data_IF_354193476937
#
_entry.id   IF_354193476937
#
_cell.length_a   1.000
_cell.length_b   1.000
_cell.length_c   1.000
_cell.angle_alpha   90.00
_cell.angle_beta   90.00
_cell.angle_gamma   90.00
#
_symmetry.space_group_name_H-M   'P 1'
#
loop_
_entity.id
_entity.type
_entity.pdbx_description
1 polymer ?
#
# COMPACT_ATOMS: atom_id res chain seq x y z
N UNK A 1 16.31 -14.25 -1.08
CA UNK A 1 15.39 -13.91 0.30
C UNK A 1 15.73 -14.83 1.08
N UNK A 2 15.62 -13.60 2.52
CA UNK A 2 15.43 -15.58 3.74
C UNK A 2 14.29 -14.55 4.44
N UNK A 3 13.46 -16.05 5.25
CA UNK A 3 12.92 -15.64 6.37
C UNK A 3 13.31 -15.97 7.99
N UNK A 4 12.97 -15.38 8.70
CA UNK A 4 13.36 -14.87 9.83
C UNK A 4 12.38 -14.96 11.19
N UNK A 5 11.62 -15.45 12.02
CA UNK A 5 10.55 -15.69 12.99
C UNK A 5 11.55 -14.56 13.78
N UNK A 6 10.68 -13.70 14.53
CA UNK A 6 11.21 -12.92 15.12
C UNK A 6 10.33 -12.18 16.82
N UNK A 7 10.61 -12.57 18.11
CA UNK A 7 9.77 -11.59 18.91
C UNK A 7 9.21 -10.39 18.47
N UNK A 8 8.14 -9.99 18.79
CA UNK A 8 7.82 -8.63 18.61
C UNK A 8 8.42 -7.44 18.76
N UNK A 9 9.06 -7.13 20.19
CA UNK A 9 9.37 -6.51 20.42
C UNK A 9 11.06 -5.94 20.22
N UNK A 10 11.52 -7.73 19.70
CA UNK A 10 12.67 -7.28 18.93
C UNK A 10 12.61 -6.53 17.41
N UNK A 11 11.61 -7.44 16.81
CA UNK A 11 10.97 -6.49 15.36
C UNK A 11 10.71 -5.14 15.55
N UNK A 12 9.82 -4.64 16.25
CA UNK A 12 9.22 -2.74 16.21
C UNK A 12 10.71 -2.20 16.24
N UNK A 13 11.89 -2.96 17.15
CA UNK A 13 12.51 -1.85 17.34
C UNK A 13 13.83 -1.97 16.42
N UNK A 14 13.85 -3.41 15.60
CA UNK A 14 14.38 -3.67 14.64
C UNK A 14 13.94 -2.76 12.98
N UNK A 15 12.21 -2.90 13.16
CA UNK A 15 11.68 -1.50 12.27
C UNK A 15 12.26 -0.30 12.24
N UNK A 16 11.99 0.37 13.39
CA UNK A 16 12.34 1.70 13.60
C UNK A 16 14.27 2.39 13.40
N UNK A 17 15.14 0.95 13.63
CA UNK A 17 16.68 1.58 13.13
C UNK A 17 16.77 1.28 11.76
N UNK A 18 15.90 0.34 10.93
CA UNK A 18 16.67 -0.12 9.57
C UNK A 18 16.37 0.69 8.42
N UNK A 19 17.10 0.91 7.67
CA UNK A 19 16.41 1.12 6.54
C UNK A 19 15.08 0.47 5.60
N UNK A 20 14.36 -0.33 6.43
CA UNK A 20 13.26 -0.61 5.82
C UNK A 20 13.63 -1.72 4.35
N UNK A 21 12.82 -1.99 3.26
CA UNK A 21 12.90 -2.68 2.36
C UNK A 21 12.89 -4.54 2.38
N UNK A 22 11.76 -4.40 3.32
CA UNK A 22 11.11 -6.41 3.73
C UNK A 22 9.65 -6.38 4.30
N UNK A 23 9.66 -7.21 4.11
CA UNK A 23 7.81 -7.54 4.38
C UNK A 23 8.13 -7.93 5.73
N UNK A 24 7.04 -7.45 6.67
CA UNK A 24 6.61 -7.86 8.24
C UNK A 24 5.74 -8.26 7.93
N UNK A 25 5.21 -9.56 8.23
CA UNK A 25 3.94 -10.23 8.48
C UNK A 25 4.02 -10.17 9.81
N UNK A 26 2.17 -9.32 10.29
CA UNK A 26 1.95 -9.38 10.97
C UNK A 26 0.93 -10.19 11.84
N UNK A 27 0.57 -10.64 12.77
CA UNK A 27 -0.71 -11.19 13.07
C UNK A 27 -2.11 -10.05 13.43
N UNK A 28 -3.28 -10.37 13.35
CA UNK A 28 -4.37 -9.81 13.22
C UNK A 28 -3.91 -8.17 13.62
N UNK A 29 -4.07 -8.70 15.35
CA UNK A 29 -3.36 -6.88 16.16
C UNK A 29 -2.71 -6.22 15.91
N UNK A 30 -1.79 -7.09 15.49
CA UNK A 30 -0.06 -6.24 15.53
C UNK A 30 0.19 -5.67 14.09
N UNK A 31 -1.23 -6.30 12.99
CA UNK A 31 -1.18 -5.82 11.89
C UNK A 31 -1.78 -4.24 11.75
N UNK A 32 -3.28 -4.45 12.15
CA UNK A 32 -4.00 -3.39 12.67
C UNK A 32 -3.51 -2.29 13.21
N UNK A 33 -2.66 -1.99 14.30
CA UNK A 33 -1.93 -1.08 14.83
C UNK A 33 -0.80 -0.76 14.26
N UNK A 34 0.03 -1.72 13.88
CA UNK A 34 1.47 -1.31 13.46
C UNK A 34 1.20 -0.11 11.63
N UNK A 35 0.43 -0.85 11.17
CA UNK A 35 -0.15 -0.38 9.86
C UNK A 35 -0.57 1.07 9.65
N UNK A 36 -1.21 1.34 10.89
CA UNK A 36 -1.26 3.03 11.10
C UNK A 36 -0.08 3.73 11.02
N UNK A 37 0.61 3.25 11.95
CA UNK A 37 1.85 3.83 12.62
C UNK A 37 2.72 4.08 11.80
N UNK A 38 2.91 2.60 10.45
CA UNK A 38 3.98 2.76 9.33
C UNK A 38 3.47 4.22 8.29
N UNK A 39 2.00 4.11 8.31
CA UNK A 39 1.49 4.74 7.49
C UNK A 39 1.33 6.18 7.64
N UNK A 40 1.81 6.87 9.26
CA UNK A 40 2.01 8.07 9.65
C UNK A 40 3.79 8.50 9.81
N UNK A 41 4.10 7.07 9.74
CA UNK A 41 5.75 7.27 9.69
C UNK A 41 6.07 7.91 8.23
N UNK A 42 5.49 7.07 6.75
CA UNK A 42 5.89 7.29 5.81
C UNK A 42 5.33 8.90 4.93
N UNK A 43 4.76 9.67 6.07
CA UNK A 43 4.21 10.78 5.47
C UNK A 43 2.38 10.82 5.23
N UNK A 44 1.91 10.57 4.48
CA UNK A 44 0.56 10.79 3.53
C UNK A 44 -0.01 9.72 3.06
N UNK A 45 -1.24 9.10 3.68
CA UNK A 45 -1.78 8.20 2.60
C UNK A 45 -1.98 8.25 1.70
N UNK A 46 -1.69 9.36 0.73
CA UNK A 46 -1.60 9.59 -0.63
C UNK A 46 -0.83 8.95 -1.33
N UNK A 47 0.65 8.56 -0.61
CA UNK A 47 1.39 8.19 -1.32
C UNK A 47 1.51 6.12 -0.81
N UNK A 48 0.74 6.37 0.02
CA UNK A 48 0.53 4.81 0.31
C UNK A 48 -0.48 3.63 -0.34
N UNK A 49 -0.09 2.43 -0.99
CA UNK A 49 -1.03 1.51 -2.07
C UNK A 49 -1.48 0.00 -1.09
N UNK A 50 -2.14 -0.16 -1.28
CA UNK A 50 -2.92 -1.31 -0.48
C UNK A 50 -2.85 -2.59 -2.32
N UNK A 51 -2.39 -3.58 -1.62
CA UNK A 51 -2.59 -5.07 -2.83
C UNK A 51 -3.28 -6.43 -1.60
N UNK A 52 -4.08 -6.45 -1.93
CA UNK A 52 -4.27 -7.91 -1.57
C UNK A 52 -3.89 -9.03 -2.61
N UNK A 53 -3.26 -10.15 -1.85
CA UNK A 53 -2.65 -11.07 -2.43
C UNK A 53 -3.25 -12.47 -2.24
N UNK A 54 -3.92 -13.62 -2.85
CA UNK A 54 -4.85 -14.54 -2.72
C UNK A 54 -3.39 -15.84 -2.41
N UNK A 55 -3.88 -16.63 -2.18
CA UNK A 55 -2.38 -17.66 -1.68
C UNK A 55 -2.38 -18.36 -3.17
N UNK A 56 -2.87 -18.53 -3.82
CA UNK A 56 -2.80 -18.86 -5.55
C UNK A 56 -1.55 -18.11 -6.30
N UNK A 57 -1.38 -17.08 -5.67
CA UNK A 57 -0.01 -16.71 -6.55
C UNK A 57 -0.40 -15.96 -7.72
N UNK A 58 -1.52 -15.79 -7.93
CA UNK A 58 -1.96 -15.30 -9.30
C UNK A 58 -3.10 -14.41 -9.29
N UNK A 59 -4.42 -14.25 -8.58
CA UNK A 59 -4.71 -13.15 -8.26
C UNK A 59 -4.84 -11.95 -7.06
N UNK A 60 -4.63 -11.36 -7.60
CA UNK A 60 -4.53 -9.23 -6.98
C UNK A 60 -5.61 -8.61 -7.41
N UNK A 61 -5.49 -8.07 -5.96
CA UNK A 61 -6.44 -6.99 -6.36
C UNK A 61 -5.60 -5.12 -5.36
N UNK A 62 -5.62 -4.25 -6.40
CA UNK A 62 -5.13 -3.56 -6.11
C UNK A 62 -6.10 -2.20 -6.28
N UNK A 63 -5.42 -1.64 -4.70
CA UNK A 63 -6.26 -0.35 -4.45
C UNK A 63 -5.10 1.19 -3.71
N UNK A 64 -5.63 1.93 -3.55
CA UNK A 64 -5.79 3.15 -2.98
C UNK A 64 -5.68 3.06 -1.16
N UNK A 65 -4.81 2.89 -0.75
CA UNK A 65 -5.17 2.60 1.12
C UNK A 65 -5.75 4.07 1.35
N UNK A 66 -5.79 4.89 0.90
CA UNK A 66 -7.17 6.11 1.63
C UNK A 66 -8.52 5.69 1.08
N UNK A 67 -9.46 6.09 2.27
CA UNK A 67 -10.72 6.16 1.41
C UNK A 67 -11.57 7.23 0.53
N UNK A 68 -12.36 7.47 0.33
CA UNK A 68 -13.07 7.89 -0.25
C UNK A 68 -12.92 9.94 -0.03
N UNK A 69 -12.12 9.95 0.54
CA UNK A 69 -11.49 12.00 0.59
C UNK A 69 -13.00 12.39 0.90
N UNK A 70 -14.44 11.81 1.62
CA UNK A 70 -15.35 12.50 1.78
C UNK A 70 -15.64 14.12 1.63
N UNK A 71 -14.39 14.51 2.56
CA UNK A 71 -14.31 16.04 2.77
C UNK A 71 -14.33 16.88 1.65
N UNK A 72 -13.54 16.16 0.80
CA UNK A 72 -12.72 17.48 -1.04
C UNK A 72 -13.53 16.72 -1.13
N UNK A 73 -14.76 15.80 -1.37
CA UNK A 73 -15.90 15.36 -2.12
C UNK A 73 -16.94 16.53 -2.08
N UNK A 74 -17.09 16.81 -0.75
CA UNK A 74 -17.83 18.36 -0.18
C UNK A 74 -17.95 19.45 -0.60
N UNK A 75 -16.56 19.49 -0.97
CA UNK A 75 -16.25 21.19 -1.15
C UNK A 75 -15.83 21.18 -2.96
N UNK A 76 -15.82 19.77 -3.38
CA UNK A 76 -16.15 19.74 -5.17
C UNK A 76 -17.68 20.25 -5.61
N UNK A 77 -18.65 19.33 -5.00
CA UNK A 77 -20.26 19.27 -4.90
C UNK A 77 -20.22 20.72 -4.68
N UNK A 78 -19.73 21.74 -4.51
CA UNK A 78 -19.92 22.75 -3.76
C UNK A 78 -19.43 24.11 -4.93
N UNK A 79 -18.80 23.49 -6.13
CA UNK A 79 -18.03 23.91 -6.48
C UNK A 79 -16.49 24.73 -6.47
N UNK A 80 -16.22 24.33 -5.46
CA UNK A 80 -14.88 25.01 -4.97
C UNK A 80 -13.78 23.74 -5.44
N UNK A 81 -12.24 24.26 -6.34
CA UNK A 81 -11.50 23.82 -6.59
C UNK A 81 -11.36 22.95 -4.86
N UNK A 82 -10.20 21.76 -5.58
CA UNK A 82 -9.60 20.59 -4.64
C UNK A 82 -8.11 20.40 -4.91
N UNK A 83 -7.41 19.89 -3.75
CA UNK A 83 -6.12 19.39 -4.31
C UNK A 83 -5.77 18.02 -3.39
N UNK A 84 -6.59 17.33 -4.04
CA UNK A 84 -6.76 15.70 -3.60
C UNK A 84 -5.76 15.33 -4.39
N UNK A 85 -4.57 14.31 -3.17
CA UNK A 85 -3.81 14.00 -4.28
C UNK A 85 -3.67 12.44 -5.18
N UNK A 86 -3.85 12.56 -5.83
CA UNK A 86 -4.07 11.18 -7.15
C UNK A 86 -2.75 10.06 -6.88
N UNK A 87 -2.04 10.26 -6.46
CA UNK A 87 -0.63 9.42 -6.70
C UNK A 87 -0.87 7.86 -6.07
N UNK A 88 -1.98 7.17 -5.10
CA UNK A 88 -2.25 6.19 -4.60
C UNK A 88 -3.35 5.90 -5.59
N UNK A 89 -4.05 6.39 -6.03
CA UNK A 89 -4.93 6.00 -7.15
C UNK A 89 -4.39 5.36 -8.79
N UNK A 90 -3.69 6.37 -8.76
CA UNK A 90 -2.94 6.33 -10.58
C UNK A 90 -2.10 5.13 -10.27
N UNK A 91 -1.02 4.85 -8.46
CA UNK A 91 -0.35 3.90 -8.61
C UNK A 91 -0.72 2.36 -8.06
N UNK A 92 -2.46 2.61 -7.66
CA UNK A 92 -2.90 1.22 -7.51
C UNK A 92 -3.85 1.08 -9.28
N UNK A 93 -3.62 1.46 -10.46
CA UNK A 93 -4.02 1.16 -11.71
C UNK A 93 -2.21 0.56 -12.13
N UNK A 94 -1.13 0.90 -12.10
CA UNK A 94 0.24 0.96 -12.38
C UNK A 94 0.57 -1.17 -11.74
N UNK A 95 0.19 -0.65 -10.49
CA UNK A 95 0.46 -2.25 -9.62
C UNK A 95 -0.47 -3.50 -10.78
N UNK A 96 -1.86 -3.14 -10.66
CA UNK A 96 -2.78 -4.04 -11.45
C UNK A 96 -2.10 -4.15 -12.94
N UNK A 97 -1.68 -3.17 -13.60
CA UNK A 97 -1.02 -3.65 -14.97
C UNK A 97 0.11 -4.01 -15.20
N UNK A 98 0.87 -3.88 -13.74
CA UNK A 98 1.96 -4.87 -13.92
C UNK A 98 1.73 -6.48 -13.51
N UNK A 99 0.91 -6.56 -12.61
CA UNK A 99 0.77 -8.29 -12.59
C UNK A 99 0.49 -8.39 -13.60
N UNK A 100 -1.17 -7.68 -14.43
CA UNK A 100 -1.33 -8.30 -15.67
C UNK A 100 -0.56 -8.66 -16.95
N UNK A 101 0.71 -7.43 -16.80
CA UNK A 101 1.67 -7.52 -17.89
C UNK A 101 2.40 -9.25 -17.68
N UNK A 102 3.14 -9.46 -16.39
CA UNK A 102 3.18 -10.61 -15.90
C UNK A 102 2.82 -11.68 -16.20
N UNK A 103 1.52 -11.81 -15.89
CA UNK A 103 0.50 -13.06 -15.97
C UNK A 103 0.18 -13.18 -17.49
N UNK A 104 0.61 -12.25 -18.61
CA UNK A 104 0.45 -12.55 -20.21
C UNK A 104 2.10 -12.64 -21.02
N UNK A 105 2.69 -12.40 -19.79
CA UNK A 105 4.22 -12.27 -20.50
C UNK A 105 4.13 -10.95 -21.27
N UNK A 106 3.40 -10.05 -21.35
CA UNK A 106 3.22 -8.60 -22.19
C UNK A 106 4.67 -7.75 -21.41
N UNK A 107 5.73 -7.87 -22.31
CA UNK A 107 7.24 -6.58 -22.21
C UNK A 107 6.40 -5.31 -22.18
N UNK A 108 5.14 -4.89 -23.47
CA UNK A 108 5.38 -3.75 -23.71
C UNK A 108 4.66 -3.00 -22.11
N UNK A 109 3.10 -4.33 -21.79
CA UNK A 109 2.49 -3.33 -20.40
C UNK A 109 3.57 -2.97 -19.42
N UNK A 110 4.20 -4.29 -19.51
CA UNK A 110 5.85 -3.59 -18.44
C UNK A 110 6.53 -2.98 -18.01
N UNK A 111 6.58 -1.65 -19.21
CA UNK A 111 7.07 -0.55 -19.08
C UNK A 111 6.38 0.81 -18.40
#
# INVERSE_FOLDING_TARGET
MWYEHRLIDDMVAQVLKSSGGFVWACKNYDGDVQSDIIAQGYGSLGLMTSVLVCPDGKTVEAEAAHGTVTRHYREHQKGNKTSTNPIASIFAWTRGLDHRAKLDKNPDLHK
#
